data_IF_545968470107
#
_entry.id   IF_545968470107
#
_cell.length_a   1.000
_cell.length_b   1.000
_cell.length_c   1.000
_cell.angle_alpha   90.00
_cell.angle_beta   90.00
_cell.angle_gamma   90.00
#
_symmetry.space_group_name_H-M   'P 1'
#
loop_
_entity.id
_entity.type
_entity.pdbx_description
1 polymer ?
#
# COMPACT_ATOMS: atom_id res chain seq x y z
N UNK A 1 -11.67 -4.53 5.25
CA UNK A 1 -12.34 -4.98 6.45
C UNK A 1 -12.63 -3.92 7.97
N UNK A 2 -13.34 -4.39 8.84
CA UNK A 2 -13.09 -3.52 10.13
C UNK A 2 -12.07 -2.52 10.51
N UNK A 3 -10.51 -3.38 10.27
CA UNK A 3 -9.31 -2.86 10.73
C UNK A 3 -8.64 -2.49 9.82
N UNK A 4 -8.48 -3.08 8.46
CA UNK A 4 -7.97 -3.20 7.16
C UNK A 4 -6.72 -4.26 6.79
N UNK A 5 -6.69 -4.70 8.03
CA UNK A 5 -5.55 -5.84 8.19
C UNK A 5 -5.80 -7.01 7.22
N UNK A 6 -6.97 -7.45 7.11
CA UNK A 6 -7.18 -8.80 6.49
C UNK A 6 -7.27 -8.53 4.59
N UNK A 7 -7.64 -7.15 4.69
CA UNK A 7 -8.04 -6.92 3.09
C UNK A 7 -6.61 -6.50 2.47
N UNK A 8 -5.67 -5.83 3.61
CA UNK A 8 -4.52 -5.67 3.02
C UNK A 8 -3.52 -7.32 2.77
N UNK A 9 -3.65 -8.15 3.76
CA UNK A 9 -2.46 -9.07 3.56
C UNK A 9 -3.29 -10.39 2.48
N UNK A 10 -4.25 -10.33 2.31
CA UNK A 10 -4.72 -11.49 1.13
C UNK A 10 -4.89 -10.65 -0.30
N UNK A 11 -4.80 -9.13 -0.19
CA UNK A 11 -4.80 -8.09 -1.91
C UNK A 11 -3.03 -8.80 -1.50
N UNK A 12 -2.46 -8.77 -0.86
CA UNK A 12 -0.62 -8.80 -1.12
C UNK A 12 -0.33 -10.00 -1.40
N UNK A 13 -1.29 -11.35 -1.26
CA UNK A 13 -1.04 -12.47 -1.85
C UNK A 13 -1.12 -12.75 -3.79
N UNK A 14 -2.08 -11.86 -4.23
CA UNK A 14 -2.16 -11.88 -5.54
C UNK A 14 -0.98 -11.13 -6.21
N UNK A 15 -0.70 -12.08 -7.33
CA UNK A 15 0.79 -11.40 -8.00
C UNK A 15 0.64 -9.82 -8.51
N UNK A 16 2.52 -8.95 -8.15
CA UNK A 16 2.10 -7.80 -8.58
C UNK A 16 1.47 -6.98 -7.78
N UNK A 17 0.51 -7.25 -6.73
CA UNK A 17 -0.26 -6.05 -5.70
C UNK A 17 0.95 -6.04 -5.09
N UNK A 18 0.67 -4.07 -4.49
CA UNK A 18 1.35 -3.99 -3.26
C UNK A 18 0.41 -3.18 -2.42
N UNK A 19 -0.44 -3.52 -2.07
CA UNK A 19 -1.34 -3.57 -0.89
C UNK A 19 -0.65 -2.77 0.37
N UNK A 20 -1.14 -1.58 0.44
CA UNK A 20 -0.55 -0.79 1.73
C UNK A 20 -1.89 -0.27 2.84
N UNK A 21 -1.61 -0.84 4.35
CA UNK A 21 -2.64 -0.20 5.35
C UNK A 21 -2.12 0.74 5.65
N UNK A 22 -3.03 2.35 5.46
CA UNK A 22 -2.62 3.44 5.99
C UNK A 22 -3.89 3.28 7.07
N UNK A 23 -3.51 4.50 8.09
CA UNK A 23 -4.23 4.90 9.29
C UNK A 23 -4.14 6.44 9.16
N UNK A 24 -3.08 7.43 8.31
CA UNK A 24 -3.01 9.04 8.64
C UNK A 24 -2.21 8.83 7.17
N UNK A 25 -2.04 10.47 7.35
CA UNK A 25 -1.81 10.94 5.82
C UNK A 25 0.01 10.56 5.44
N UNK A 26 0.53 10.32 6.70
CA UNK A 26 1.90 10.20 6.48
C UNK A 26 1.99 8.77 5.65
N UNK A 27 1.58 7.51 6.15
CA UNK A 27 1.44 6.61 5.68
C UNK A 27 0.89 6.36 4.58
N UNK A 28 0.12 6.78 4.20
CA UNK A 28 -0.55 7.30 2.71
C UNK A 28 0.14 7.73 1.87
N UNK A 29 1.10 9.11 2.26
CA UNK A 29 2.43 9.33 1.09
C UNK A 29 3.34 8.95 1.04
N UNK A 30 3.89 7.86 2.08
CA UNK A 30 4.99 7.04 2.56
C UNK A 30 4.85 5.79 1.32
N UNK A 31 3.27 5.01 1.48
CA UNK A 31 3.02 4.15 0.93
C UNK A 31 3.59 4.17 -0.79
N UNK A 32 3.05 5.45 -0.91
CA UNK A 32 3.02 5.91 -2.68
C UNK A 32 3.84 6.06 -2.84
N UNK A 33 4.84 7.24 -2.37
CA UNK A 33 5.98 7.88 -2.71
C UNK A 33 7.51 6.61 -2.72
N UNK A 34 7.28 5.90 -1.56
CA UNK A 34 8.34 4.58 -0.87
C UNK A 34 8.14 3.04 -1.86
N UNK A 35 7.21 2.84 -1.72
CA UNK A 35 6.47 1.45 -1.43
C UNK A 35 6.18 1.15 -3.37
N UNK A 36 5.84 2.29 -3.90
CA UNK A 36 4.98 2.23 -5.14
C UNK A 36 3.61 1.03 -4.98
N UNK A 37 3.13 1.52 -3.72
CA UNK A 37 1.90 0.99 -3.38
C UNK A 37 0.45 1.02 -4.33
N UNK A 38 0.11 0.23 -5.30
CA UNK A 38 -0.89 0.59 -6.16
C UNK A 38 -2.47 -0.51 -5.48
N UNK A 39 -2.21 -0.53 -4.00
CA UNK A 39 -3.81 -0.96 -3.57
C UNK A 39 -3.34 -0.02 -1.88
N UNK A 40 -4.76 0.59 -1.82
CA UNK A 40 -4.79 1.16 -0.53
C UNK A 40 -6.05 0.59 0.21
N UNK A 41 -5.59 -0.08 1.05
CA UNK A 41 -6.46 -0.65 2.28
C UNK A 41 -7.25 0.12 3.60
N UNK A 42 -7.86 0.44 3.99
CA UNK A 42 -8.36 1.08 5.04
C UNK A 42 -9.51 0.42 6.44
N UNK A 43 -9.34 1.02 7.46
CA UNK A 43 -9.94 0.14 8.78
C UNK A 43 -11.30 0.66 8.54
N UNK A 44 -12.48 0.38 8.58
CA UNK A 44 -13.45 1.13 8.58
C UNK A 44 -14.10 1.45 10.25
N UNK A 45 -13.28 0.55 10.60
CA UNK A 45 -13.61 0.40 12.27
C UNK A 45 -12.87 1.68 12.94
N UNK A 46 -11.51 1.64 12.43
CA UNK A 46 -10.87 2.62 13.20
C UNK A 46 -10.02 3.30 12.35
N UNK A 47 -10.98 4.39 11.01
CA UNK A 47 -10.79 5.56 10.46
C UNK A 47 -12.64 6.15 10.27
N UNK A 48 -12.39 7.47 10.61
CA UNK A 48 -13.33 7.93 10.81
C UNK A 48 -13.51 8.83 9.34
N UNK A 49 -14.96 8.83 8.87
CA UNK A 49 -15.26 9.01 7.07
C UNK A 49 -14.49 10.34 6.41
N UNK A 50 -14.17 11.32 7.40
CA UNK A 50 -13.38 12.84 7.09
C UNK A 50 -11.90 12.37 6.94
N UNK A 51 -11.57 11.69 7.72
CA UNK A 51 -10.09 11.29 7.77
C UNK A 51 -9.87 10.37 6.74
N UNK A 52 -10.65 9.30 6.52
CA UNK A 52 -10.38 8.35 5.16
C UNK A 52 -10.59 9.20 4.13
N UNK A 53 -11.26 10.17 3.71
CA UNK A 53 -11.42 10.87 2.73
C UNK A 53 -10.01 11.74 2.32
N UNK A 54 -9.09 11.99 3.55
CA UNK A 54 -7.99 12.46 3.38
C UNK A 54 -7.16 12.02 2.89
N UNK A 55 -7.21 10.93 3.74
CA UNK A 55 -6.09 9.76 3.42
C UNK A 55 -6.05 9.23 1.77
N UNK A 56 -7.11 9.26 1.09
CA UNK A 56 -7.60 8.47 -0.24
C UNK A 56 -6.92 9.83 -0.84
N UNK A 57 -7.25 10.91 -0.71
CA UNK A 57 -6.95 12.32 -1.15
C UNK A 57 -5.45 11.91 -1.44
N UNK A 58 -4.61 12.20 -0.49
CA UNK A 58 -3.11 11.89 0.24
C UNK A 58 -2.27 10.83 -1.07
N UNK A 59 -2.76 9.45 -0.84
CA UNK A 59 -2.62 8.69 -1.75
C UNK A 59 -2.91 8.28 -3.26
N UNK A 60 -3.85 9.35 -4.02
CA UNK A 60 -4.57 9.66 -5.27
C UNK A 60 -3.41 10.39 -5.56
N UNK A 61 -2.72 11.46 -4.88
CA UNK A 61 -2.54 12.72 -5.50
C UNK A 61 -0.17 12.64 -5.06
N UNK A 62 -0.23 11.46 -4.31
CA UNK A 62 1.45 11.08 -3.88
C UNK A 62 1.77 10.76 -4.91
N UNK A 63 2.88 11.10 -5.65
CA UNK A 63 3.57 10.59 -6.43
C UNK A 63 4.64 9.40 -6.08
N UNK A 64 5.27 8.37 -7.32
CA UNK A 64 5.88 7.58 -7.01
C UNK A 64 7.31 8.49 -6.95
N UNK A 65 8.35 8.15 -5.66
CA UNK A 65 9.50 8.66 -5.43
C UNK A 65 11.16 8.25 -5.82
N UNK A 66 12.03 8.76 -5.71
CA UNK A 66 13.25 8.63 -6.09
C UNK A 66 13.84 7.29 -6.49
N UNK A 67 14.81 7.37 -7.25
CA UNK A 67 15.00 5.61 -7.63
C UNK A 67 15.91 4.86 -6.22
N UNK A 68 16.29 5.45 -5.48
CA UNK A 68 16.53 5.06 -4.22
C UNK A 68 15.12 3.41 -3.82
N UNK A 69 13.94 3.76 -3.45
CA UNK A 69 13.12 3.54 -3.58
C UNK A 69 12.37 2.42 -4.91
N UNK A 70 12.73 2.58 -6.10
CA UNK A 70 12.58 1.19 -6.85
C UNK A 70 13.36 0.28 -6.23
N UNK A 71 14.52 0.42 -6.29
CA UNK A 71 15.60 -0.82 -5.87
C UNK A 71 15.04 -1.81 -4.80
N UNK A 72 13.97 -0.66 -3.51
CA UNK A 72 13.74 -1.80 -2.52
C UNK A 72 12.15 -2.40 -3.11
N UNK A 73 11.52 -1.50 -4.05
CA UNK A 73 10.25 -2.01 -4.77
C UNK A 73 10.50 -3.51 -5.62
N UNK A 74 11.71 -3.35 -6.38
CA UNK A 74 12.80 -4.45 -7.44
C UNK A 74 12.56 -5.45 -6.33
N UNK A 75 13.16 -5.61 -5.14
CA UNK A 75 13.42 -6.51 -4.07
C UNK A 75 12.04 -7.32 -3.60
N UNK A 76 10.77 -6.67 -3.51
CA UNK A 76 9.63 -7.28 -3.24
C UNK A 76 9.20 -8.28 -4.22
N UNK A 77 9.72 -7.75 -5.80
CA UNK A 77 9.27 -7.86 -6.97
C UNK A 77 10.25 -9.53 -7.07
N UNK A 78 11.35 -9.18 -6.80
CA UNK A 78 12.05 -10.83 -6.36
C UNK A 78 11.87 -11.63 -5.21
N UNK A 79 11.34 -11.30 -4.29
CA UNK A 79 10.37 -12.26 -3.37
C UNK A 79 9.44 -12.72 -4.02
N UNK A 80 8.28 -12.11 -4.50
CA UNK A 80 7.42 -12.22 -4.82
C UNK A 80 7.41 -13.78 -6.26
N UNK A 81 8.16 -13.27 -7.54
CA UNK A 81 8.68 -14.09 -8.13
C UNK A 81 9.30 -15.52 -7.66
N UNK A 82 10.28 -15.38 -6.74
CA UNK A 82 10.84 -16.63 -5.93
C UNK A 82 9.68 -17.45 -5.59
N UNK A 83 8.34 -17.05 -4.84
CA UNK A 83 7.21 -18.28 -4.42
C UNK A 83 6.18 -18.17 -5.24
N UNK A 84 6.37 -17.64 -6.49
CA UNK A 84 4.94 -17.68 -7.71
C UNK A 84 5.57 -18.87 -8.39
N UNK A 85 7.07 -19.56 -8.68
CA UNK A 85 7.37 -20.43 -9.25
C UNK A 85 7.33 -21.72 -8.52
N UNK A 86 6.33 -22.59 -9.14
CA UNK A 86 5.84 -23.82 -8.93
C UNK A 86 7.61 -24.66 -9.50
#
# INVERSE_FOLDING_TARGET
DGAGIGSCMVANKVPGVRAALCYDLASAANSREHNHANVLTLGAGLIGPNLAQQIVKVWLETPFGPDRHARRVEKITQIEGRYLRK
#
